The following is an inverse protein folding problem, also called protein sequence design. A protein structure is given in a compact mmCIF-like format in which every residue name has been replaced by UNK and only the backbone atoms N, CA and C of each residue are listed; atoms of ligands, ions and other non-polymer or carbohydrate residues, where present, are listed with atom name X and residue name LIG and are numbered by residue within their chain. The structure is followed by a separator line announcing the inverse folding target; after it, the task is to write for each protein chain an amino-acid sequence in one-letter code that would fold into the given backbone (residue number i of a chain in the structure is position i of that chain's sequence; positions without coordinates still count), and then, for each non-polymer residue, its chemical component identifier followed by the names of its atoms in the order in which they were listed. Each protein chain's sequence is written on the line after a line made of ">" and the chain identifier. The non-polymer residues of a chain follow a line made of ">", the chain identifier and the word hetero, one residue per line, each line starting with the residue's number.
data_IF_886539801204
#
_entry.id   IF_886539801204
#
_cell.length_a   1.000
_cell.length_b   1.000
_cell.length_c   1.000
_cell.angle_alpha   90.00
_cell.angle_beta   90.00
_cell.angle_gamma   90.00
#
_symmetry.space_group_name_H-M   'P 1'
#
loop_
_entity.id
_entity.type
_entity.pdbx_description
1 polymer ?
#
# COMPACT_ATOMS: atom_id res chain seq x y z
N UNK A 1 -7.09 10.34 -18.96
CA UNK A 1 -7.20 12.02 -18.09
C UNK A 1 -6.45 11.07 -16.72
N UNK A 2 -5.04 11.53 -16.42
CA UNK A 2 -4.86 11.46 -14.96
C UNK A 2 -5.50 12.28 -13.81
N UNK A 3 -6.35 11.98 -12.68
CA UNK A 3 -5.78 13.03 -11.79
C UNK A 3 -5.10 13.53 -11.16
N UNK A 4 -4.42 14.39 -11.37
CA UNK A 4 -3.71 15.47 -11.31
C UNK A 4 -3.89 16.26 -9.55
N UNK A 5 -4.27 15.36 -8.81
CA UNK A 5 -4.77 15.71 -7.17
C UNK A 5 -3.57 15.94 -6.14
N UNK A 6 -2.46 15.21 -6.67
CA UNK A 6 -1.28 14.77 -5.68
C UNK A 6 -0.07 15.75 -6.23
N UNK A 7 -0.02 16.09 -7.16
CA UNK A 7 1.26 16.66 -7.23
C UNK A 7 1.98 18.03 -6.93
N UNK A 8 0.87 18.61 -5.99
CA UNK A 8 1.16 20.27 -5.35
C UNK A 8 1.33 20.15 -4.08
N UNK A 9 1.70 19.17 -3.19
CA UNK A 9 2.03 19.49 -1.77
C UNK A 9 3.55 19.66 -1.88
N UNK A 10 4.13 18.38 -2.63
CA UNK A 10 5.92 17.90 -2.59
C UNK A 10 6.87 18.80 -2.04
N UNK A 11 6.97 20.16 -2.05
CA UNK A 11 7.74 21.53 -2.03
C UNK A 11 7.43 22.69 -0.18
N UNK A 12 5.82 21.86 0.31
CA UNK A 12 5.89 22.61 1.62
C UNK A 12 5.47 21.72 2.69
N UNK A 13 5.86 20.74 3.15
CA UNK A 13 5.78 20.63 4.49
C UNK A 13 7.12 19.96 4.89
N UNK A 14 8.10 20.29 5.30
CA UNK A 14 9.54 19.73 6.06
C UNK A 14 8.91 19.71 7.47
N UNK A 15 8.11 19.47 7.80
CA UNK A 15 7.82 19.12 9.35
C UNK A 15 8.42 17.77 9.68
N UNK A 16 9.33 18.54 10.94
CA UNK A 16 10.43 17.26 11.95
C UNK A 16 9.36 16.42 12.07
N UNK A 17 9.31 15.27 11.90
CA UNK A 17 8.62 14.05 12.53
C UNK A 17 9.89 13.65 13.12
N UNK A 18 10.14 13.29 14.67
CA UNK A 18 10.99 12.32 14.79
C UNK A 18 11.55 11.20 13.59
N UNK A 19 11.99 10.79 13.31
CA UNK A 19 12.75 9.69 12.54
C UNK A 19 12.49 8.28 13.22
N UNK A 20 11.95 7.23 12.98
CA UNK A 20 11.80 6.36 13.72
C UNK A 20 13.35 6.04 13.80
N UNK A 21 13.27 5.05 15.02
CA UNK A 21 14.83 5.04 15.84
C UNK A 21 15.01 3.97 14.13
N UNK A 22 16.72 4.26 14.11
CA UNK A 22 17.28 2.77 12.98
C UNK A 22 16.77 1.77 13.84
N UNK A 23 16.39 0.76 12.98
CA UNK A 23 16.43 -1.08 13.80
C UNK A 23 17.62 -1.14 13.93
N UNK A 24 17.62 -1.76 15.10
CA UNK A 24 18.72 -1.76 15.14
C UNK A 24 19.80 -2.93 14.07
N UNK A 25 20.82 -2.33 13.75
CA UNK A 25 21.73 -2.77 12.13
C UNK A 25 22.15 -4.19 13.08
N UNK A 26 21.70 -5.28 13.65
CA UNK A 26 22.01 -6.30 13.52
C UNK A 26 22.24 -7.12 12.02
N UNK A 27 23.74 -7.57 11.70
CA UNK A 27 24.00 -7.72 10.28
C UNK A 27 23.47 -9.35 10.04
N UNK A 28 22.34 -8.53 9.09
CA UNK A 28 21.39 -10.13 8.67
C UNK A 28 22.30 -10.06 7.29
N UNK A 29 22.73 -11.21 7.09
CA UNK A 29 23.60 -11.46 5.90
C UNK A 29 22.18 -11.85 4.57
N UNK A 30 21.09 -11.03 4.54
CA UNK A 30 20.02 -11.33 3.53
C UNK A 30 18.77 -10.52 3.56
N UNK A 31 17.76 -10.31 3.01
CA UNK A 31 16.43 -9.92 3.30
C UNK A 31 15.01 -11.26 3.28
N UNK A 32 14.55 -10.78 3.99
CA UNK A 32 13.49 -12.16 3.63
C UNK A 32 12.18 -11.11 2.43
N UNK A 33 11.80 -12.33 1.53
CA UNK A 33 10.29 -11.58 1.17
C UNK A 33 9.33 -13.50 1.15
N UNK A 34 7.93 -12.36 0.87
CA UNK A 34 7.18 -13.63 0.54
C UNK A 34 6.88 -13.81 -1.03
N UNK A 35 7.44 -15.12 -1.93
CA UNK A 35 7.33 -15.11 -3.29
C UNK A 35 6.02 -15.88 -3.71
N UNK A 36 5.13 -15.37 -4.57
CA UNK A 36 4.25 -16.42 -4.94
C UNK A 36 4.68 -16.49 -6.45
N UNK A 37 4.37 -17.84 -6.49
CA UNK A 37 3.98 -18.26 -7.96
C UNK A 37 2.73 -18.79 -8.19
N UNK A 38 2.27 -18.84 -9.65
CA UNK A 38 1.23 -19.34 -10.75
C UNK A 38 1.01 -20.98 -9.84
N UNK A 39 -0.29 -21.23 -9.46
CA UNK A 39 -1.04 -21.90 -8.76
C UNK A 39 -0.63 -23.42 -9.63
N UNK A 40 -0.81 -23.13 -11.37
CA UNK A 40 -0.55 -24.01 -11.94
C UNK A 40 0.63 -25.02 -12.10
N UNK A 41 1.88 -23.92 -11.42
CA UNK A 41 2.71 -24.45 -11.46
C UNK A 41 3.46 -25.43 -9.98
N UNK A 42 2.57 -25.35 -9.13
CA UNK A 42 2.60 -25.49 -7.89
C UNK A 42 1.57 -26.93 -7.30
N UNK A 43 1.95 -27.75 -7.03
CA UNK A 43 1.55 -29.17 -6.66
C UNK A 43 0.36 -29.35 -5.78
N UNK A 44 -0.65 -30.29 -6.14
CA UNK A 44 -1.74 -30.03 -5.42
C UNK A 44 -1.31 -30.48 -3.84
N UNK A 45 -2.43 -29.42 -2.71
CA UNK A 45 -1.75 -29.38 -1.37
C UNK A 45 -0.50 -28.66 -1.32
N UNK A 46 -0.15 -27.84 -1.96
CA UNK A 46 1.24 -26.82 -1.12
C UNK A 46 0.53 -25.23 -1.57
N UNK A 47 1.25 -24.74 -0.98
CA UNK A 47 1.15 -23.18 -0.60
C UNK A 47 1.69 -22.93 -2.06
N UNK A 48 1.16 -21.64 -2.59
CA UNK A 48 1.32 -21.49 -3.92
C UNK A 48 2.85 -20.26 -3.84
N UNK A 49 2.60 -19.49 -2.44
CA UNK A 49 3.65 -18.57 -2.34
C UNK A 49 4.71 -19.37 -0.51
N UNK A 50 5.57 -18.67 -0.68
CA UNK A 50 6.63 -19.32 0.25
C UNK A 50 7.47 -17.97 0.94
N UNK A 51 8.13 -17.96 2.08
CA UNK A 51 8.79 -17.02 2.61
C UNK A 51 10.53 -17.31 2.14
N UNK A 52 11.17 -17.08 1.36
CA UNK A 52 12.00 -16.69 0.99
C UNK A 52 13.29 -15.87 1.46
N UNK A 53 15.04 -16.29 1.64
CA UNK A 53 15.87 -15.62 2.33
C UNK A 53 16.59 -15.02 0.63
N UNK A 54 16.46 -13.82 0.21
CA UNK A 54 17.56 -12.88 -0.56
C UNK A 54 18.43 -12.44 -0.25
N UNK A 55 19.80 -12.45 -0.61
CA UNK A 55 21.05 -11.46 -0.87
C UNK A 55 21.03 -10.12 -1.03
N UNK A 56 20.19 -9.64 -1.10
CA UNK A 56 19.99 -8.17 -1.43
C UNK A 56 18.33 -8.26 -2.45
N UNK A 57 17.54 -6.75 -2.91
CA UNK A 57 16.21 -6.31 -3.19
C UNK A 57 16.38 -6.28 -4.71
N UNK A 58 17.82 -6.57 -5.36
CA UNK A 58 17.96 -7.13 -7.10
C UNK A 58 17.59 -8.23 -7.21
N UNK A 59 17.60 -8.64 -6.08
CA UNK A 59 17.41 -10.68 -6.37
C UNK A 59 16.30 -11.18 -6.34
N UNK A 60 15.40 -9.96 -6.06
CA UNK A 60 13.75 -10.10 -6.06
C UNK A 60 13.16 -10.55 -7.63
N UNK A 61 12.33 -11.55 -7.90
CA UNK A 61 11.83 -11.95 -8.92
C UNK A 61 11.60 -11.00 -9.96
N UNK A 62 10.65 -9.54 -9.97
CA UNK A 62 10.25 -8.40 -10.74
C UNK A 62 10.45 -7.05 -10.12
N UNK A 63 11.63 -7.08 -10.59
CA UNK A 63 12.17 -5.35 -10.42
C UNK A 63 11.79 -4.62 -11.59
N UNK A 64 11.57 -3.20 -11.35
CA UNK A 64 11.25 -1.82 -12.07
C UNK A 64 12.29 -1.34 -12.64
N UNK A 65 12.72 -1.70 -14.04
CA UNK A 65 13.92 -1.07 -14.62
C UNK A 65 14.18 0.23 -14.62
N UNK A 66 12.99 1.18 -14.11
CA UNK A 66 13.10 2.34 -14.13
C UNK A 66 13.04 2.83 -12.35
N UNK A 67 13.08 2.26 -11.27
CA UNK A 67 12.98 2.17 -10.01
C UNK A 67 14.82 3.24 -9.30
N UNK A 68 14.05 4.12 -8.74
CA UNK A 68 15.00 4.86 -8.03
C UNK A 68 14.85 5.27 -6.79
N UNK A 69 14.29 4.44 -6.22
CA UNK A 69 14.32 4.66 -4.67
C UNK A 69 13.95 2.97 -4.54
N UNK A 70 14.70 2.94 -3.42
CA UNK A 70 14.99 1.88 -2.50
C UNK A 70 14.06 1.89 -0.82
N UNK A 71 13.29 1.17 -0.29
CA UNK A 71 12.81 1.38 0.97
C UNK A 71 13.26 0.58 2.03
N UNK A 72 13.15 0.55 2.97
CA UNK A 72 12.83 -0.45 4.04
C UNK A 72 11.58 -0.41 4.61
N UNK A 73 11.28 -1.48 4.55
CA UNK A 73 10.10 -1.25 4.71
C UNK A 73 9.62 -1.93 6.25
N UNK A 74 8.95 -1.42 7.18
CA UNK A 74 8.76 -1.52 8.31
C UNK A 74 6.62 -2.23 8.63
N UNK A 75 6.05 -1.91 7.46
CA UNK A 75 5.02 -2.30 7.97
C UNK A 75 4.21 -2.16 5.99
N UNK A 76 3.32 -2.90 5.78
CA UNK A 76 2.37 -3.16 4.84
C UNK A 76 1.40 -3.70 5.37
N UNK A 77 0.35 -3.60 4.41
CA UNK A 77 -1.40 -4.27 4.44
C UNK A 77 -1.91 -5.46 3.94
N UNK A 78 -2.94 -5.84 3.77
CA UNK A 78 -3.41 -7.22 3.64
C UNK A 78 -4.45 -7.01 2.80
N UNK A 79 -5.02 -6.51 1.58
CA UNK A 79 -5.33 -6.53 0.50
C UNK A 79 -6.31 -7.73 -0.20
N UNK A 80 -7.43 -7.93 -0.80
CA UNK A 80 -8.27 -8.85 -1.21
C UNK A 80 -7.21 -9.35 -2.40
N UNK A 81 -7.23 -8.21 -3.09
CA UNK A 81 -5.96 -8.77 -4.35
C UNK A 81 -4.62 -9.63 -4.13
N UNK A 82 -4.33 -9.03 -2.70
CA UNK A 82 -3.09 -9.84 -2.40
C UNK A 82 -2.76 -10.98 -1.80
N UNK A 83 -4.11 -11.38 -1.28
CA UNK A 83 -4.75 -12.95 -1.28
C UNK A 83 -4.72 -13.53 -2.59
N UNK A 84 -5.23 -13.06 -3.28
CA UNK A 84 -5.41 -13.72 -4.71
C UNK A 84 -4.36 -14.31 -5.40
N UNK A 85 -3.49 -13.33 -5.03
CA UNK A 85 -1.92 -13.56 -5.58
C UNK A 85 -1.22 -15.00 -4.59
N UNK A 86 -0.96 -14.40 -3.57
CA UNK A 86 -0.40 -15.35 -2.65
C UNK A 86 -0.91 -16.80 -2.62
N UNK A 87 -2.03 -16.62 -2.95
CA UNK A 87 -2.94 -18.49 -3.72
C UNK A 87 -2.52 -18.54 -5.04
N UNK A 88 -1.61 -18.07 -5.90
CA UNK A 88 -1.02 -18.02 -7.13
C UNK A 88 -2.39 -18.19 -7.85
N UNK A 89 -3.81 -17.15 -8.13
CA UNK A 89 -4.51 -17.20 -9.01
C UNK A 89 -4.13 -16.35 -10.16
N UNK A 90 -4.49 -16.81 -11.48
CA UNK A 90 -4.28 -15.67 -12.53
C UNK A 90 -5.77 -14.59 -12.64
N UNK A 91 -4.97 -13.53 -13.33
CA UNK A 91 -5.99 -12.85 -13.60
C UNK A 91 -5.89 -11.12 -12.82
N UNK A 92 -4.99 -10.93 -11.72
CA UNK A 92 -4.61 -10.33 -10.59
C UNK A 92 -3.06 -9.43 -11.13
N UNK A 93 -2.18 -10.51 -11.33
CA UNK A 93 -0.92 -10.23 -11.72
C UNK A 93 -0.43 -10.79 -13.12
N UNK A 94 0.79 -9.59 -13.86
CA UNK A 94 0.76 -10.15 -14.93
C UNK A 94 1.64 -11.12 -15.65
N UNK A 95 2.57 -11.44 -14.40
CA UNK A 95 3.38 -12.74 -14.55
C UNK A 95 4.02 -13.14 -12.98
N UNK A 96 3.85 -14.61 -12.78
CA UNK A 96 5.02 -15.09 -11.76
C UNK A 96 6.05 -15.78 -12.23
N UNK A 97 7.41 -15.42 -11.04
CA UNK A 97 6.88 -15.53 -9.72
C UNK A 97 7.01 -14.03 -9.44
N UNK A 98 6.30 -13.39 -8.46
CA UNK A 98 6.33 -12.07 -7.76
C UNK A 98 6.23 -11.61 -6.33
N UNK A 99 6.95 -11.01 -5.57
CA UNK A 99 6.65 -10.33 -4.45
C UNK A 99 5.18 -9.77 -4.42
N UNK A 100 4.37 -10.60 -3.61
CA UNK A 100 3.28 -9.50 -3.72
C UNK A 100 2.84 -8.48 -2.71
N UNK A 101 2.10 -7.43 -2.11
CA UNK A 101 1.97 -6.63 -1.23
C UNK A 101 1.87 -4.93 -2.19
N UNK A 102 0.44 -4.50 -2.04
CA UNK A 102 0.33 -3.44 -2.89
C UNK A 102 0.62 -2.46 -1.86
N UNK A 103 0.54 -2.21 -0.83
CA UNK A 103 1.15 -1.27 0.40
C UNK A 103 2.00 -1.56 1.00
N UNK A 104 2.82 -0.63 1.40
CA UNK A 104 3.79 -0.55 2.17
C UNK A 104 4.07 0.90 2.93
N UNK A 105 4.79 1.03 3.94
CA UNK A 105 4.82 2.24 4.73
C UNK A 105 6.52 2.05 4.88
N UNK A 106 7.62 3.00 5.11
CA UNK A 106 8.98 2.44 5.51
C UNK A 106 9.62 3.95 5.57
N UNK A 107 11.21 3.85 5.87
CA UNK A 107 12.06 4.55 5.49
C UNK A 107 12.94 4.16 4.14
N UNK A 108 13.55 5.57 3.52
CA UNK A 108 14.18 5.55 2.15
C UNK A 108 15.74 5.23 2.56
N UNK A 109 16.03 3.84 2.14
CA UNK A 109 17.12 3.30 2.02
C UNK A 109 18.60 3.88 1.32
N UNK A 110 17.91 4.16 0.11
CA UNK A 110 18.65 4.96 -0.70
C UNK A 110 17.81 5.55 -1.97
N UNK A 111 18.27 6.52 -2.53
CA UNK A 111 17.68 7.15 -3.53
C UNK A 111 19.08 7.82 -4.55
N UNK A 112 18.43 7.47 -6.03
CA UNK A 112 19.11 8.46 -7.06
C UNK A 112 18.36 9.77 -7.52
N UNK A 113 16.72 9.86 -6.87
CA UNK A 113 16.03 10.92 -7.28
C UNK A 113 16.33 12.05 -5.95
N UNK A 114 15.83 12.90 -6.52
CA UNK A 114 16.36 14.38 -5.97
C UNK A 114 14.64 14.31 -4.82
N UNK A 115 13.74 13.93 -5.31
CA UNK A 115 12.36 14.10 -4.39
C UNK A 115 12.51 13.25 -2.59
N UNK A 116 13.41 12.32 -2.82
CA UNK A 116 13.48 11.63 -1.70
C UNK A 116 14.79 11.68 -0.96
N UNK A 117 15.48 11.72 -0.13
CA UNK A 117 16.49 11.25 0.78
C UNK A 117 16.80 9.66 1.81
N UNK A 118 17.52 9.69 1.87
CA UNK A 118 18.09 8.52 3.30
C UNK A 118 17.59 9.03 4.01
N UNK A 119 16.53 7.99 5.10
CA UNK A 119 15.90 8.04 6.47
C UNK A 119 14.59 9.06 5.94
N UNK A 120 14.28 9.51 4.81
CA UNK A 120 12.79 9.99 4.48
C UNK A 120 11.81 8.91 4.99
N UNK A 121 10.69 9.24 5.93
CA UNK A 121 9.70 8.60 5.67
C UNK A 121 8.78 8.01 4.65
N UNK A 122 8.62 7.16 4.12
CA UNK A 122 7.61 7.31 2.54
C UNK A 122 6.54 6.31 2.58
N UNK A 123 5.44 6.24 1.78
CA UNK A 123 4.71 5.49 1.74
C UNK A 123 4.50 4.96 0.18
N UNK A 124 3.70 3.88 -0.12
CA UNK A 124 3.72 3.43 -1.41
C UNK A 124 2.08 2.69 -0.83
N UNK A 125 1.03 3.00 -1.57
CA UNK A 125 -0.45 2.66 -2.21
C UNK A 125 -0.49 2.68 -3.60
N UNK A 126 -0.66 1.08 -3.51
CA UNK A 126 -0.98 0.90 -5.33
C UNK A 126 0.46 0.88 -6.50
N UNK A 127 0.42 1.68 -7.66
CA UNK A 127 1.06 2.23 -8.28
C UNK A 127 2.27 0.78 -8.25
N UNK A 128 1.47 0.28 -9.33
CA UNK A 128 1.65 -1.41 -10.16
C UNK A 128 2.86 -2.17 -9.21
N UNK A 129 3.31 -1.77 -7.59
CA UNK A 129 3.76 -2.59 -6.75
C UNK A 129 3.18 -4.01 -6.21
N UNK A 130 3.38 -4.69 -6.09
CA UNK A 130 2.76 -6.15 -5.96
C UNK A 130 2.05 -7.42 -6.98
N UNK A 131 1.85 -6.10 -8.11
CA UNK A 131 1.06 -6.87 -9.35
C UNK A 131 1.94 -7.09 -10.35
N UNK A 132 2.76 -6.42 -10.86
CA UNK A 132 3.60 -5.95 -12.13
C UNK A 132 5.07 -5.64 -11.47
N UNK A 133 5.50 -5.72 -10.67
CA UNK A 133 7.16 -5.36 -9.79
C UNK A 133 6.71 -5.85 -8.52
N UNK A 134 8.02 -6.29 -7.75
CA UNK A 134 8.21 -6.79 -6.32
C UNK A 134 7.58 -5.62 -5.32
N UNK A 135 6.44 -6.31 -4.72
CA UNK A 135 5.74 -5.07 -3.62
C UNK A 135 6.24 -5.32 -2.43
N UNK A 136 5.03 -5.23 -1.49
CA UNK A 136 5.31 -4.59 0.30
C UNK A 136 5.72 -6.13 1.12
N UNK A 137 5.40 -6.95 0.45
CA UNK A 137 6.55 -8.51 1.11
C UNK A 137 7.21 -8.89 1.29
N UNK A 138 8.37 -7.93 1.66
CA UNK A 138 9.65 -7.63 1.30
C UNK A 138 9.82 -6.86 2.45
N UNK A 139 11.57 -7.22 3.03
CA UNK A 139 11.89 -6.82 4.05
C UNK A 139 12.67 -4.93 3.22
N UNK A 140 12.98 -5.15 2.25
CA UNK A 140 13.11 -4.27 0.94
C UNK A 140 12.85 -4.30 -0.47
N UNK A 141 11.97 -3.18 -0.56
CA UNK A 141 11.39 -2.96 -1.83
C UNK A 141 12.03 -1.71 -3.10
N UNK A 142 12.01 -1.99 -4.32
CA UNK A 142 12.65 -0.74 -5.18
C UNK A 142 11.26 -0.43 -5.94
N UNK A 143 10.99 1.40 -6.21
CA UNK A 143 10.04 1.95 -6.41
C UNK A 143 10.32 2.98 -7.56
N UNK A 144 9.81 3.42 -7.95
CA UNK A 144 10.07 4.93 -8.49
C UNK A 144 9.49 6.33 -7.74
N UNK A 145 10.23 7.22 -7.47
CA UNK A 145 10.08 8.33 -6.42
C UNK A 145 8.56 8.79 -6.82
N UNK A 146 8.24 9.32 -8.00
CA UNK A 146 7.00 9.00 -7.80
C UNK A 146 5.64 8.73 -7.48
N UNK A 147 6.06 7.63 -7.54
CA UNK A 147 4.75 6.40 -6.83
C UNK A 147 4.82 6.50 -5.15
N UNK A 148 6.16 7.37 -4.46
CA UNK A 148 6.08 7.53 -3.17
C UNK A 148 4.98 8.46 -2.62
N UNK A 149 4.51 8.82 -1.74
CA UNK A 149 4.05 9.81 -0.93
C UNK A 149 4.51 10.40 0.64
N UNK A 150 4.70 11.34 1.21
CA UNK A 150 5.07 11.18 2.72
C UNK A 150 3.97 10.50 3.63
N UNK A 151 3.93 10.03 4.47
CA UNK A 151 2.92 9.73 5.75
C UNK A 151 2.48 11.30 6.02
N UNK A 152 1.58 11.09 6.12
CA UNK A 152 0.27 12.40 7.33
C UNK A 152 1.35 12.33 8.73
N UNK A 153 1.86 13.62 8.74
CA UNK A 153 2.38 14.01 9.93
C UNK A 153 1.80 13.78 11.66
N UNK A 154 0.50 13.30 11.73
CA UNK A 154 0.28 12.73 12.61
C UNK A 154 -0.36 11.31 12.54
N UNK A 155 0.09 10.63 11.86
CA UNK A 155 0.26 8.79 11.81
C UNK A 155 1.77 8.38 11.83
N UNK A 156 1.74 7.28 12.94
CA UNK A 156 2.63 6.58 12.53
C UNK A 156 2.49 5.76 11.21
N UNK A 157 4.05 5.41 10.87
CA UNK A 157 3.74 4.50 9.73
C UNK A 157 2.67 3.02 10.02
N UNK A 158 2.70 2.80 10.79
CA UNK A 158 1.72 1.81 11.34
C UNK A 158 0.62 1.99 11.22
N UNK A 159 0.19 3.26 11.99
CA UNK A 159 -1.19 3.67 11.74
C UNK A 159 -1.35 3.97 10.31
N UNK A 160 -0.81 4.39 9.70
CA UNK A 160 -1.08 4.97 8.03
C UNK A 160 -0.94 3.81 7.24
N UNK A 161 -0.59 2.42 7.46
CA UNK A 161 -0.85 1.16 6.73
C UNK A 161 -2.38 0.33 7.48
N UNK A 162 -2.67 0.72 8.71
CA UNK A 162 -4.22 0.64 9.01
C UNK A 162 -5.02 1.52 8.03
N UNK A 163 -4.71 2.34 7.47
CA UNK A 163 -5.96 3.43 6.92
C UNK A 163 -5.61 2.34 5.72
N UNK A 164 -4.07 2.66 4.55
CA UNK A 164 -3.80 1.74 3.46
C UNK A 164 -4.70 2.03 2.28
N UNK A 165 -4.38 1.18 1.61
CA UNK A 165 -5.61 1.48 0.15
C UNK A 165 -6.59 1.19 0.41
N UNK A 166 -7.19 0.47 1.27
CA UNK A 166 -8.86 0.17 1.93
C UNK A 166 -9.35 1.65 2.29
N UNK A 167 -8.75 2.41 3.03
CA UNK A 167 -9.32 3.92 3.46
C UNK A 167 -8.72 5.17 2.65
N UNK A 168 -7.92 4.96 1.27
CA UNK A 168 -7.62 5.46 0.19
C UNK A 168 -8.78 5.58 -0.21
N UNK A 169 -9.32 4.26 -0.77
CA UNK A 169 -10.42 4.05 -1.65
C UNK A 169 -11.38 4.75 -0.99
N UNK A 170 -11.88 4.40 -0.28
CA UNK A 170 -13.03 4.72 0.51
C UNK A 170 -13.42 6.57 1.01
N UNK A 171 -11.57 7.10 0.82
CA UNK A 171 -12.43 8.57 1.16
C UNK A 171 -12.08 9.26 -0.55
N UNK A 172 -11.75 8.11 -1.19
CA UNK A 172 -11.41 9.06 -2.55
C UNK A 172 -13.59 8.83 -3.03
N UNK A 173 -13.96 7.50 -2.77
CA UNK A 173 -15.53 7.21 -2.96
C UNK A 173 -15.99 8.39 -2.28
N UNK A 174 -16.21 8.62 -1.28
CA UNK A 174 -17.09 9.72 -0.54
C UNK A 174 -16.86 11.07 -1.23
N UNK A 175 -15.55 11.10 -1.55
CA UNK A 175 -15.23 12.74 -1.65
C UNK A 175 -15.73 12.83 -3.65
N UNK A 176 -15.43 11.57 -4.39
CA UNK A 176 -16.38 11.51 -5.31
C UNK A 176 -18.13 11.71 -5.56
N UNK A 177 -18.81 10.67 -4.48
CA UNK A 177 -19.97 11.21 -4.26
C UNK A 177 -20.30 12.72 -4.06
N UNK A 178 -19.58 13.34 -3.35
CA UNK A 178 -20.06 14.33 -3.12
C UNK A 178 -19.57 15.41 -3.96
N UNK A 179 -18.42 15.54 -5.02
CA UNK A 179 -18.42 16.30 -5.43
C UNK A 179 -18.71 16.35 -7.25
N UNK A 180 -19.37 15.18 -7.56
CA UNK A 180 -19.74 14.91 -9.06
C UNK A 180 -21.36 14.42 -8.56
N UNK A 181 -21.60 13.18 -7.91
CA UNK A 181 -22.54 12.71 -7.76
C UNK A 181 -23.60 14.09 -6.90
N UNK A 182 -22.90 15.06 -6.13
CA UNK A 182 -23.41 16.31 -5.21
C UNK A 182 -24.72 15.63 -4.56
N UNK A 183 -24.03 14.90 -4.07
CA UNK A 183 -24.61 13.68 -2.49
C UNK A 183 -24.45 14.67 -0.90
N UNK A 184 -25.63 15.00 -0.66
CA UNK A 184 -25.27 16.20 0.31
C UNK A 184 -26.43 15.21 1.68
N UNK A 185 -25.64 15.56 3.16
CA UNK A 185 -26.73 14.98 4.02
C UNK A 185 -28.05 15.07 4.02
N UNK A 186 -28.55 16.29 3.37
CA UNK A 186 -30.11 16.55 2.88
C UNK A 186 -31.12 15.63 2.00
N UNK A 187 -29.94 15.00 1.45
CA UNK A 187 -30.54 13.84 0.59
C UNK A 187 -31.23 12.89 1.23
N UNK A 188 -30.45 12.57 2.41
CA UNK A 188 -31.02 11.32 3.12
C UNK A 188 -30.17 10.41 3.76
N UNK A 189 -29.91 9.08 4.56
CA UNK A 189 -29.10 8.18 4.78
C UNK A 189 -28.63 7.79 3.55
N UNK A 190 -27.21 7.48 3.71
CA UNK A 190 -26.38 6.48 2.87
C UNK A 190 -26.45 4.99 3.33
N UNK A 191 -26.70 4.20 2.49
CA UNK A 191 -26.17 2.55 2.92
C UNK A 191 -24.68 2.45 3.09
N UNK A 192 -23.98 2.06 3.97
CA UNK A 192 -22.24 1.56 3.82
C UNK A 192 -22.51 0.03 3.93
N UNK A 193 -22.68 -0.64 2.61
CA UNK A 193 -22.35 -2.48 2.78
C UNK A 193 -20.70 -3.05 2.90
N UNK A 194 -20.90 -3.99 4.00
CA UNK A 194 -19.42 -4.49 4.19
C UNK A 194 -18.93 -3.40 5.19
N UNK A 195 -19.93 -2.81 6.28
CA UNK A 195 -19.91 -1.75 7.04
C UNK A 195 -18.69 -1.98 8.11
N UNK A 196 -18.58 -3.67 8.17
CA UNK A 196 -17.45 -4.39 9.22
C UNK A 196 -15.81 -4.52 8.92
N UNK A 197 -16.19 -4.08 7.28
CA UNK A 197 -14.63 -4.41 7.00
C UNK A 197 -13.87 -3.37 6.72
N UNK A 198 -12.47 -3.57 6.48
CA UNK A 198 -11.52 -2.34 6.39
C UNK A 198 -12.21 -1.02 5.52
N UNK A 199 -12.20 -1.43 4.09
CA UNK A 199 -12.84 -0.23 3.45
C UNK A 199 -14.15 0.30 4.35
N UNK A 200 -15.40 -0.43 4.57
CA UNK A 200 -16.42 0.17 5.36
C UNK A 200 -16.64 1.01 6.24
N UNK A 201 -15.66 0.56 7.56
CA UNK A 201 -15.24 1.35 8.57
C UNK A 201 -14.77 2.70 7.96
N UNK A 202 -13.81 2.49 7.20
CA UNK A 202 -13.27 4.19 6.75
C UNK A 202 -14.62 5.10 6.30
N UNK A 203 -15.03 4.00 5.07
CA UNK A 203 -16.59 4.88 4.74
C UNK A 203 -17.23 5.60 5.73
N UNK A 204 -17.98 4.91 6.96
CA UNK A 204 -18.75 5.27 7.64
C UNK A 204 -18.11 6.24 8.26
N UNK A 205 -16.70 5.89 8.94
CA UNK A 205 -16.14 7.48 9.95
C UNK A 205 -16.18 8.54 8.93
N UNK A 206 -15.92 8.52 7.81
CA UNK A 206 -15.50 9.37 6.58
C UNK A 206 -16.74 10.60 6.41
N UNK A 207 -17.97 9.83 6.00
CA UNK A 207 -19.48 10.09 6.31
C UNK A 207 -19.99 10.48 7.26
N UNK A 208 -19.91 9.92 8.61
CA UNK A 208 -20.49 10.38 9.51
C UNK A 208 -19.85 11.90 9.94
N UNK A 209 -18.46 12.21 9.84
CA UNK A 209 -17.95 13.11 10.11
C UNK A 209 -18.19 14.27 9.20
N UNK A 210 -18.58 13.58 7.99
CA UNK A 210 -19.23 15.08 6.91
C UNK A 210 -20.83 15.32 6.96
N UNK A 211 -21.31 14.68 8.69
CA UNK A 211 -22.54 14.70 8.74
C UNK A 211 -24.06 14.18 8.04
N UNK A 212 -23.60 12.70 7.11
CA UNK A 212 -24.48 11.96 6.88
C UNK A 212 -24.91 11.50 7.57
N UNK A 213 -26.03 10.66 7.67
CA UNK A 213 -26.55 9.59 8.35
C UNK A 213 -26.30 8.23 7.82
N UNK A 214 -25.34 7.29 8.19
CA UNK A 214 -25.19 5.94 7.21
C UNK A 214 -26.06 4.65 8.21
N UNK A 215 -26.26 4.30 7.26
CA UNK A 215 -27.53 3.17 7.44
C UNK A 215 -25.95 1.87 7.59
N UNK A 216 -25.66 0.86 8.08
CA UNK A 216 -24.82 0.21 7.98
C UNK A 216 -25.04 -1.24 7.82
N UNK A 217 -24.98 -1.84 6.87
CA UNK A 217 -25.11 -3.44 6.51
C UNK A 217 -24.17 -4.37 6.50
N UNK A 218 -23.85 -5.22 7.28
CA UNK A 218 -22.72 -6.17 7.72
C UNK A 218 -23.42 -7.68 7.94
N UNK A 219 -22.45 -8.48 7.69
CA UNK A 219 -22.67 -10.09 8.13
C UNK A 219 -21.74 -10.15 9.05
N UNK A 220 -22.36 -11.15 9.97
CA UNK A 220 -21.48 -11.95 11.43
C UNK A 220 -21.13 -13.09 10.93
#
# INVERSE_FOLDING_TARGET
>A
PEPCFMRRSLLAARLSTPAPPPAAAAARRGLRALVARSRKDVPEGEAASSLVDVAAVSALPRQDPKADVEVEISHSTLNYKDAMIVLGQKGVVRDFPITPGIDYAGVVARSSSPLWREGDAVVLTGNKAGQYFDGGYAERATCRAEWLVAPPPALSLAQTMVVGTAGVTAAMCVDYLQRFGEVQPSHGPVLVTGAAGGLGQVAVALLHARGFEVVASGGS
#
